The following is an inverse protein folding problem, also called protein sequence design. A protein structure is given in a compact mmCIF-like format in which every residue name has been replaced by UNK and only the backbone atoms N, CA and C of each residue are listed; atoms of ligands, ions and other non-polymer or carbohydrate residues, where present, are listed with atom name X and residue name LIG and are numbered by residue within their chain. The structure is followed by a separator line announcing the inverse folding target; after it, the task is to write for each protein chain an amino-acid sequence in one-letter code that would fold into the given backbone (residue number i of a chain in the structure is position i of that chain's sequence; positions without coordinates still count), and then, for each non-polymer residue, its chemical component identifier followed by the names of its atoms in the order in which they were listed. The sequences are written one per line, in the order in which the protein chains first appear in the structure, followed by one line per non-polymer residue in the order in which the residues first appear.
data_IF_727404390107
#
_entry.id   IF_727404390107
#
_cell.length_a   1.000
_cell.length_b   1.000
_cell.length_c   1.000
_cell.angle_alpha   90.00
_cell.angle_beta   90.00
_cell.angle_gamma   90.00
#
_symmetry.space_group_name_H-M   'P 1'
#
loop_
_entity.id
_entity.type
_entity.pdbx_description
1 polymer ?
#
# COMPACT_ATOMS: atom_id res chain seq x y z
N UNK A 1 21.05 -8.03 41.94
CA UNK A 1 20.21 -8.62 41.12
C UNK A 1 19.65 -7.50 40.18
N UNK A 2 18.58 -6.70 41.08
CA UNK A 2 17.50 -5.63 40.42
C UNK A 2 18.99 -4.57 39.96
N UNK A 3 19.42 -4.18 40.31
CA UNK A 3 20.80 -2.83 40.11
C UNK A 3 21.26 -3.31 38.45
N UNK A 4 21.59 -4.72 38.19
CA UNK A 4 22.18 -4.92 36.95
C UNK A 4 21.02 -5.42 35.66
N UNK A 5 19.81 -5.17 36.19
CA UNK A 5 18.91 -5.21 35.30
C UNK A 5 18.61 -3.94 34.59
N UNK A 6 18.66 -2.74 35.72
CA UNK A 6 18.10 -1.66 35.40
C UNK A 6 19.59 -1.00 34.66
N UNK A 7 20.59 -1.60 34.97
CA UNK A 7 21.60 -0.46 34.45
C UNK A 7 21.92 -1.69 32.87
N UNK A 8 21.30 -2.19 32.66
CA UNK A 8 21.60 -3.77 31.17
C UNK A 8 20.25 -2.72 30.14
N UNK A 9 18.76 -2.23 30.96
CA UNK A 9 17.56 -1.39 30.39
C UNK A 9 18.83 -0.27 29.73
N UNK A 10 19.22 0.70 30.77
CA UNK A 10 19.74 1.56 30.27
C UNK A 10 20.31 1.76 29.55
N UNK A 11 21.21 0.87 29.24
CA UNK A 11 22.05 0.57 27.83
C UNK A 11 21.11 -0.11 26.72
N UNK A 12 20.56 -0.81 26.89
CA UNK A 12 19.87 -1.22 25.66
C UNK A 12 19.00 -0.17 25.19
N UNK A 13 18.14 1.07 26.35
CA UNK A 13 17.54 2.05 25.40
C UNK A 13 18.41 3.44 24.56
N UNK A 14 19.55 3.34 25.32
CA UNK A 14 20.91 3.98 24.97
C UNK A 14 21.31 3.95 23.32
N UNK A 15 21.23 2.20 23.41
CA UNK A 15 21.78 1.44 22.04
C UNK A 15 20.70 1.84 20.98
N UNK A 16 19.68 1.91 20.79
CA UNK A 16 18.17 1.82 20.69
C UNK A 16 18.10 3.47 20.29
N UNK A 17 17.99 4.40 20.63
CA UNK A 17 17.85 5.55 20.34
C UNK A 17 18.95 5.99 19.66
N UNK A 18 20.04 5.94 19.72
CA UNK A 18 21.58 6.32 18.94
C UNK A 18 21.43 5.91 17.39
N UNK A 19 21.01 4.29 17.43
CA UNK A 19 20.23 3.84 15.90
C UNK A 19 19.73 4.58 15.34
N UNK A 20 18.44 4.81 16.11
CA UNK A 20 16.73 5.36 15.61
C UNK A 20 17.32 7.11 15.18
N UNK A 21 18.33 7.82 15.88
CA UNK A 21 18.48 9.47 15.67
C UNK A 21 19.36 8.96 13.97
N UNK A 22 20.07 8.01 13.61
CA UNK A 22 20.68 7.52 12.51
C UNK A 22 19.71 7.09 11.29
N UNK A 23 18.73 6.38 11.67
CA UNK A 23 17.62 5.67 10.78
C UNK A 23 17.08 6.73 9.85
N UNK A 24 16.33 7.70 10.36
CA UNK A 24 16.23 9.19 9.69
C UNK A 24 16.74 10.33 8.67
N UNK A 25 18.04 9.99 9.12
CA UNK A 25 19.12 11.03 8.25
C UNK A 25 19.99 10.92 7.12
N UNK A 26 19.40 9.54 6.72
CA UNK A 26 20.78 9.24 5.71
C UNK A 26 20.27 9.77 4.29
N UNK A 27 20.51 9.19 3.21
CA UNK A 27 20.20 10.18 1.97
C UNK A 27 19.13 10.06 1.47
N UNK A 28 18.14 8.98 1.81
CA UNK A 28 17.01 8.73 1.26
C UNK A 28 15.93 9.16 2.78
N UNK A 29 16.62 9.35 3.78
CA UNK A 29 15.39 10.03 4.66
C UNK A 29 15.26 11.37 4.46
N UNK A 30 16.58 12.20 3.88
CA UNK A 30 16.48 13.52 3.48
C UNK A 30 15.37 13.71 2.29
N UNK A 31 15.16 12.63 1.70
CA UNK A 31 14.53 12.93 0.25
C UNK A 31 13.17 12.55 0.70
N UNK A 32 12.63 11.78 1.69
CA UNK A 32 11.12 12.17 2.33
C UNK A 32 10.97 12.93 3.20
N UNK A 33 11.77 13.72 4.01
CA UNK A 33 11.87 14.47 4.59
C UNK A 33 11.43 15.99 3.63
N UNK A 34 12.10 16.11 2.16
CA UNK A 34 12.14 17.12 1.30
C UNK A 34 10.76 16.62 0.40
N UNK A 35 10.29 16.03 0.40
CA UNK A 35 9.08 15.51 -0.59
C UNK A 35 7.70 16.55 0.34
N UNK A 36 7.11 17.20 -0.72
CA UNK A 36 5.75 17.30 -0.34
C UNK A 36 4.80 16.47 -0.16
N UNK A 37 4.59 16.49 1.51
CA UNK A 37 3.30 15.50 1.50
C UNK A 37 1.77 15.97 0.59
N UNK A 38 1.01 14.99 0.05
CA UNK A 38 -0.12 15.52 -0.78
C UNK A 38 -1.24 16.23 0.54
N UNK A 39 -1.77 17.07 0.33
CA UNK A 39 -3.21 17.53 0.68
C UNK A 39 -4.34 17.00 0.63
N UNK A 40 -5.23 17.10 1.69
CA UNK A 40 -6.15 15.61 1.79
C UNK A 40 -6.95 15.97 0.67
N UNK A 41 -7.37 17.48 -0.78
CA UNK A 41 -8.09 17.19 -1.66
C UNK A 41 -6.90 16.72 -2.61
N UNK A 42 -5.44 16.95 -2.99
CA UNK A 42 -4.88 16.06 -3.25
C UNK A 42 -5.15 14.65 -3.85
N UNK A 43 -5.19 14.20 -2.59
CA UNK A 43 -5.48 12.87 -2.57
C UNK A 43 -6.62 11.95 -2.55
N UNK A 44 -7.80 13.30 -2.63
CA UNK A 44 -9.30 12.70 -2.71
C UNK A 44 -9.55 13.07 -3.88
N UNK A 45 -9.04 13.79 -4.12
CA UNK A 45 -9.13 13.83 -6.33
C UNK A 45 -8.43 12.66 -6.84
N UNK A 46 -6.91 12.14 -6.65
CA UNK A 46 -6.43 10.79 -6.76
C UNK A 46 -7.43 9.55 -6.54
N UNK A 47 -7.61 9.43 -5.66
CA UNK A 47 -8.24 8.51 -4.84
C UNK A 47 -9.62 8.17 -5.70
N UNK A 48 -10.72 9.11 -6.08
CA UNK A 48 -11.94 8.84 -6.83
C UNK A 48 -11.33 9.03 -8.27
N UNK A 49 -10.11 9.35 -8.83
CA UNK A 49 -10.20 8.82 -10.16
C UNK A 49 -9.56 7.47 -10.38
N UNK A 50 -8.83 7.24 -9.43
CA UNK A 50 -8.45 5.26 -9.17
C UNK A 50 -9.70 4.56 -9.00
N UNK A 51 -10.44 5.13 -8.10
CA UNK A 51 -11.59 3.95 -7.59
C UNK A 51 -12.70 3.85 -8.94
N UNK A 52 -12.62 4.93 -9.39
CA UNK A 52 -13.71 5.14 -11.06
C UNK A 52 -12.84 3.84 -12.34
N UNK A 53 -11.84 4.10 -12.37
CA UNK A 53 -10.62 3.32 -13.61
C UNK A 53 -11.09 1.98 -12.93
N UNK A 54 -10.81 1.37 -11.49
CA UNK A 54 -10.91 0.29 -10.67
C UNK A 54 -12.43 -0.34 -11.03
N UNK A 55 -13.64 0.70 -10.83
CA UNK A 55 -14.83 -0.03 -10.93
C UNK A 55 -15.24 -0.36 -12.46
N UNK A 56 -14.30 1.01 -13.65
CA UNK A 56 -14.90 0.61 -15.11
C UNK A 56 -14.11 -0.48 -15.53
N UNK A 57 -12.57 -0.96 -15.46
CA UNK A 57 -12.01 -2.39 -15.42
C UNK A 57 -12.40 -3.17 -15.24
N UNK A 58 -12.89 -3.40 -14.12
CA UNK A 58 -13.47 -4.03 -13.38
C UNK A 58 -14.96 -4.65 -14.44
N UNK A 59 -15.52 -3.48 -13.87
CA UNK A 59 -16.80 -3.82 -14.75
C UNK A 59 -16.81 -4.38 -16.29
N UNK A 60 -15.82 -4.08 -16.95
CA UNK A 60 -15.55 -4.58 -18.43
C UNK A 60 -15.46 -6.25 -18.60
N UNK A 61 -14.33 -6.28 -17.32
CA UNK A 61 -13.99 -7.74 -17.21
C UNK A 61 -14.93 -8.72 -16.87
N UNK A 62 -16.05 -8.44 -15.89
CA UNK A 62 -16.78 -9.26 -15.08
C UNK A 62 -18.01 -9.07 -16.40
N UNK A 63 -18.51 -8.24 -17.46
CA UNK A 63 -19.33 -8.40 -18.07
C UNK A 63 -18.99 -9.48 -19.17
N UNK A 64 -17.56 -9.08 -19.85
CA UNK A 64 -16.95 -10.13 -20.35
C UNK A 64 -17.35 -11.70 -19.90
N UNK A 65 -16.68 -11.98 -18.59
CA UNK A 65 -16.80 -13.10 -17.68
C UNK A 65 -18.77 -13.65 -18.02
N UNK A 66 -19.29 -12.58 -17.61
CA UNK A 66 -20.43 -12.81 -17.60
C UNK A 66 -21.35 -13.25 -19.12
N UNK A 67 -21.22 -12.79 -20.02
CA UNK A 67 -21.03 -13.29 -21.88
C UNK A 67 -20.38 -14.72 -21.81
N UNK A 68 -18.78 -14.77 -21.64
CA UNK A 68 -18.74 -16.27 -21.42
C UNK A 68 -19.58 -17.00 -21.24
N UNK A 69 -20.48 -16.72 -19.60
CA UNK A 69 -20.46 -17.59 -18.67
C UNK A 69 -22.45 -18.46 -19.26
N UNK A 70 -23.01 -17.35 -20.22
CA UNK A 70 -23.97 -17.65 -19.74
C UNK A 70 -24.26 -17.83 -21.27
N UNK A 71 -23.25 -17.06 -22.38
CA UNK A 71 -23.41 -17.23 -23.75
C UNK A 71 -22.76 -18.45 -24.60
N UNK A 72 -21.67 -18.88 -23.85
CA UNK A 72 -21.18 -20.06 -24.20
C UNK A 72 -21.44 -21.31 -24.11
N UNK A 73 -22.53 -21.65 -23.37
CA UNK A 73 -23.15 -22.96 -23.70
C UNK A 73 -23.89 -23.34 -24.51
N UNK A 74 -23.87 -22.18 -25.35
CA UNK A 74 -25.53 -21.73 -26.51
C UNK A 74 -24.64 -21.84 -27.42
N UNK A 75 -23.33 -21.30 -27.29
CA UNK A 75 -22.54 -21.35 -28.56
C UNK A 75 -22.45 -22.64 -28.94
N UNK A 76 -21.59 -23.55 -27.97
CA UNK A 76 -21.28 -24.58 -28.33
C UNK A 76 -21.94 -25.60 -28.63
N UNK A 77 -23.18 -25.48 -28.31
CA UNK A 77 -24.57 -26.63 -29.04
C UNK A 77 -24.45 -26.21 -30.47
N UNK A 78 -24.28 -24.46 -31.08
CA UNK A 78 -24.99 -24.45 -32.12
C UNK A 78 -23.64 -24.68 -33.16
N UNK A 79 -22.59 -25.13 -32.65
CA UNK A 79 -20.93 -25.25 -33.35
C UNK A 79 -20.99 -26.93 -33.59
N UNK A 80 -22.01 -27.59 -32.52
CA UNK A 80 -22.20 -28.86 -32.90
C UNK A 80 -23.02 -29.45 -33.74
#
# INVERSE_FOLDING_TARGET
MATKLVEKSWEIQKRIEERTKRMGKGKYGRVLAMARKPTADEYGKVVQIVALGILLIGLVGFTIYLIFQYVGPYLGTLFK
#
